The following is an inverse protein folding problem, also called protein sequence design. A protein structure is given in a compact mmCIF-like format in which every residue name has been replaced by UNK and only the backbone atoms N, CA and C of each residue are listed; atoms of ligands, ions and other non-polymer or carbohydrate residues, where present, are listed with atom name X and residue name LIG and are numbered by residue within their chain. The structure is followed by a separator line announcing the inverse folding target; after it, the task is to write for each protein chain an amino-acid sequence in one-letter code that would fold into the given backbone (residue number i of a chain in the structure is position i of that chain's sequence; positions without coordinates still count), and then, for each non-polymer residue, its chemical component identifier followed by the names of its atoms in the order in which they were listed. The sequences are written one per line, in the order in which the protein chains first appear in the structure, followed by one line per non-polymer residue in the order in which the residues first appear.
data_IF_858046068414
#
_entry.id   IF_858046068414
#
_cell.length_a   1.000
_cell.length_b   1.000
_cell.length_c   1.000
_cell.angle_alpha   90.00
_cell.angle_beta   90.00
_cell.angle_gamma   90.00
#
_symmetry.space_group_name_H-M   'P 1'
#
loop_
_entity.id
_entity.type
_entity.pdbx_description
1 polymer ?
#
# COMPACT_ATOMS: atom_id res chain seq x y z
N UNK A 1 25.14 7.83 4.54
CA UNK A 1 24.91 6.53 5.36
C UNK A 1 23.91 6.54 6.37
N UNK A 2 22.19 6.46 6.44
CA UNK A 2 22.03 6.57 7.91
C UNK A 2 22.24 5.06 8.59
N UNK A 3 22.83 5.40 9.38
CA UNK A 3 23.18 4.35 10.79
C UNK A 3 21.58 3.75 11.03
N UNK A 4 21.39 2.60 10.38
CA UNK A 4 19.79 1.94 10.62
C UNK A 4 20.09 1.76 12.29
N UNK A 5 19.09 2.47 13.21
CA UNK A 5 19.57 2.43 14.66
C UNK A 5 18.82 0.66 14.70
N UNK A 6 19.99 -0.12 15.30
CA UNK A 6 19.82 -1.77 15.27
C UNK A 6 18.99 -1.25 16.20
N UNK A 7 17.30 -2.14 16.54
CA UNK A 7 16.95 -2.78 17.79
C UNK A 7 17.91 -3.52 18.25
N UNK A 8 17.63 -3.24 19.88
CA UNK A 8 18.90 -4.24 20.27
C UNK A 8 17.81 -5.98 19.98
N UNK A 9 18.58 -6.82 20.42
CA UNK A 9 18.43 -7.92 19.79
C UNK A 9 17.09 -8.60 21.17
N UNK A 10 17.01 -8.22 21.94
CA UNK A 10 15.90 -8.22 22.89
C UNK A 10 14.80 -7.16 22.72
N UNK A 11 14.55 -6.34 22.58
CA UNK A 11 13.67 -5.52 21.84
C UNK A 11 12.80 -6.06 20.43
N UNK A 12 14.07 -6.56 19.36
CA UNK A 12 13.45 -6.98 18.38
C UNK A 12 12.82 -8.73 18.98
N UNK A 13 13.67 -9.39 20.33
CA UNK A 13 12.80 -10.90 20.25
C UNK A 13 11.34 -10.33 21.32
N UNK A 14 10.83 -9.20 22.16
CA UNK A 14 9.93 -8.62 22.79
C UNK A 14 8.61 -8.69 21.73
N UNK A 15 8.82 -7.88 20.57
CA UNK A 15 8.39 -7.66 19.02
C UNK A 15 8.03 -8.79 18.35
N UNK A 16 8.48 -9.66 18.27
CA UNK A 16 8.21 -10.97 17.79
C UNK A 16 7.36 -11.98 18.75
N UNK A 17 7.82 -12.31 20.19
CA UNK A 17 6.93 -12.92 21.14
C UNK A 17 5.40 -12.36 21.56
N UNK A 18 5.51 -11.06 21.44
CA UNK A 18 4.29 -10.17 21.40
C UNK A 18 3.35 -10.64 19.96
N UNK A 19 4.21 -10.64 18.96
CA UNK A 19 3.28 -11.10 17.75
C UNK A 19 3.08 -12.36 17.63
N UNK A 20 3.91 -13.49 18.24
CA UNK A 20 3.56 -14.47 18.22
C UNK A 20 2.24 -14.91 19.33
N UNK A 21 2.16 -14.33 20.18
CA UNK A 21 1.16 -14.29 21.16
C UNK A 21 -0.36 -13.76 20.59
N UNK A 22 -0.65 -12.64 19.43
CA UNK A 22 -0.99 -12.03 18.97
C UNK A 22 -1.89 -13.17 17.69
N UNK A 23 -1.03 -13.80 17.41
CA UNK A 23 -1.34 -14.59 16.05
C UNK A 23 -2.06 -15.82 16.79
N UNK A 24 -1.72 -16.36 17.99
CA UNK A 24 -2.00 -17.50 18.69
C UNK A 24 -3.24 -17.58 19.03
N UNK A 25 -3.89 -16.55 19.90
CA UNK A 25 -4.87 -15.96 20.13
C UNK A 25 -5.88 -15.34 19.35
N UNK A 26 -5.41 -14.62 18.89
CA UNK A 26 -6.58 -13.62 18.16
C UNK A 26 -6.42 -13.93 16.37
N UNK A 27 -5.87 -14.80 16.07
CA UNK A 27 -5.73 -14.66 14.58
C UNK A 27 -6.07 -16.08 14.63
N UNK A 28 -5.38 -17.55 14.66
CA UNK A 28 -5.24 -19.33 14.41
C UNK A 28 -6.85 -19.70 14.85
N UNK A 29 -7.45 -19.06 15.71
CA UNK A 29 -9.07 -19.83 15.85
C UNK A 29 -9.63 -19.41 14.85
N UNK A 30 -9.64 -18.15 14.39
CA UNK A 30 -10.65 -17.75 13.60
C UNK A 30 -9.80 -18.07 11.42
N UNK A 31 -9.02 -18.36 11.39
CA UNK A 31 -8.51 -18.14 10.25
C UNK A 31 -9.33 -18.89 9.42
N UNK A 32 -9.76 -20.55 9.80
CA UNK A 32 -10.45 -21.52 8.88
C UNK A 32 -11.84 -20.85 8.11
N UNK A 33 -12.73 -19.94 9.20
CA UNK A 33 -13.83 -19.70 8.86
C UNK A 33 -14.04 -18.11 8.04
N UNK A 34 -12.98 -17.19 8.50
CA UNK A 34 -12.85 -16.47 8.01
C UNK A 34 -12.21 -16.73 6.01
N UNK A 35 -11.40 -17.17 6.09
CA UNK A 35 -10.87 -17.36 4.91
C UNK A 35 -11.76 -18.43 4.31
N UNK A 36 -12.05 -19.59 4.85
CA UNK A 36 -13.62 -20.05 3.81
C UNK A 36 -14.41 -19.50 3.48
N UNK A 37 -15.24 -18.08 3.97
CA UNK A 37 -16.48 -17.82 3.95
C UNK A 37 -16.15 -16.42 3.30
N UNK A 38 -14.95 -15.90 2.85
CA UNK A 38 -14.55 -15.14 2.04
C UNK A 38 -14.85 -13.87 2.96
N UNK A 39 -14.30 -13.54 3.92
CA UNK A 39 -14.50 -12.53 5.13
C UNK A 39 -13.43 -12.16 5.47
N UNK A 40 -13.85 -10.56 5.36
CA UNK A 40 -12.83 -9.10 5.62
C UNK A 40 -11.93 -9.51 7.06
N UNK A 41 -10.85 -9.68 7.53
CA UNK A 41 -10.73 -9.51 9.20
C UNK A 41 -10.30 -8.45 9.91
N UNK A 42 -11.85 -7.77 9.78
CA UNK A 42 -11.82 -6.02 10.35
C UNK A 42 -11.04 -6.06 12.14
N UNK A 43 -11.86 -7.20 12.80
CA UNK A 43 -11.26 -6.50 14.42
C UNK A 43 -9.82 -7.46 14.40
N UNK A 44 -9.14 -7.86 13.73
CA UNK A 44 -8.00 -8.75 13.47
C UNK A 44 -7.06 -7.21 12.97
N UNK A 45 -7.68 -6.60 12.10
CA UNK A 45 -7.06 -5.44 10.87
C UNK A 45 -7.11 -4.38 12.59
N UNK A 46 -7.94 -3.88 13.28
CA UNK A 46 -7.47 -3.28 13.81
C UNK A 46 -6.70 -3.46 15.38
N UNK A 47 -6.56 -4.62 15.87
CA UNK A 47 -5.28 -4.55 16.62
C UNK A 47 -4.23 -4.66 16.38
N UNK A 48 -4.01 -5.26 14.74
CA UNK A 48 -2.84 -4.99 13.66
C UNK A 48 -2.41 -3.43 13.66
N UNK A 49 -3.54 -2.87 14.13
CA UNK A 49 -3.28 -0.87 14.35
C UNK A 49 -2.47 -0.55 15.18
N UNK A 50 -3.37 -1.11 16.22
CA UNK A 50 -3.45 -0.56 18.31
C UNK A 50 -1.79 -1.59 17.92
N UNK A 51 -1.32 -2.50 17.39
CA UNK A 51 0.22 -2.82 17.24
C UNK A 51 1.25 -2.20 17.06
N UNK A 52 1.12 -0.95 16.19
CA UNK A 52 1.43 -0.58 14.89
C UNK A 52 2.43 -1.23 13.70
N UNK A 53 1.48 -2.07 13.41
CA UNK A 53 2.54 -3.42 12.22
C UNK A 53 1.71 -2.09 11.07
N UNK A 54 1.21 -0.98 10.76
CA UNK A 54 1.34 -0.94 9.55
C UNK A 54 2.39 0.16 9.92
N UNK A 55 3.09 0.35 10.70
CA UNK A 55 3.81 1.62 10.78
C UNK A 55 4.94 0.77 10.97
N UNK A 56 5.72 -0.15 10.79
CA UNK A 56 6.89 -1.35 11.15
C UNK A 56 7.49 -0.61 10.58
N UNK A 57 8.02 -0.51 9.11
CA UNK A 57 8.95 0.02 8.60
C UNK A 57 9.19 1.94 8.59
N UNK A 58 7.94 2.40 8.97
CA UNK A 58 7.77 4.10 9.00
C UNK A 58 9.41 4.11 9.92
N UNK A 59 9.73 5.52 9.52
CA UNK A 59 10.30 6.26 10.79
C UNK A 59 10.06 6.69 11.75
N UNK A 60 10.37 6.67 13.33
CA UNK A 60 10.09 7.17 14.47
C UNK A 60 9.63 8.66 14.29
N UNK A 61 10.53 9.15 13.42
CA UNK A 61 10.06 10.72 12.87
C UNK A 61 8.69 10.98 12.55
N UNK A 62 8.31 10.05 11.81
CA UNK A 62 6.73 9.83 11.45
C UNK A 62 6.15 9.45 12.36
N UNK A 63 6.42 8.53 13.26
CA UNK A 63 5.43 7.72 14.02
C UNK A 63 5.25 6.57 13.86
N UNK A 64 6.04 6.03 13.32
CA UNK A 64 6.32 4.20 12.96
C UNK A 64 7.28 3.75 14.29
N UNK A 65 7.50 2.49 13.83
CA UNK A 65 8.74 1.83 14.31
C UNK A 65 10.07 1.44 14.24
N UNK A 66 10.40 2.06 13.31
CA UNK A 66 11.36 1.60 11.66
C UNK A 66 12.32 0.61 12.34
N UNK A 67 11.44 -0.39 12.30
CA UNK A 67 11.88 -1.68 12.22
C UNK A 67 13.22 -1.69 11.32
N UNK A 68 14.08 -2.84 11.18
CA UNK A 68 14.81 -2.86 9.65
C UNK A 68 14.05 -4.05 8.79
N UNK A 69 14.35 -4.19 7.46
CA UNK A 69 14.07 -5.28 6.73
C UNK A 69 14.20 -6.92 7.31
N UNK A 70 15.31 -7.21 8.17
CA UNK A 70 15.11 -8.24 8.64
C UNK A 70 13.97 -8.42 9.48
N UNK A 71 14.17 -7.76 10.77
CA UNK A 71 13.15 -7.55 11.67
C UNK A 71 11.29 -7.27 10.85
N UNK A 72 10.97 -7.07 9.88
CA UNK A 72 9.60 -7.13 9.34
C UNK A 72 9.99 -8.40 8.60
N UNK A 73 10.82 -9.00 7.60
CA UNK A 73 10.87 -10.16 7.02
C UNK A 73 10.48 -11.43 7.79
N UNK A 74 10.97 -11.48 9.36
CA UNK A 74 10.63 -12.06 10.27
C UNK A 74 9.03 -12.45 10.94
N UNK A 75 8.63 -10.91 10.64
CA UNK A 75 7.24 -10.50 11.78
C UNK A 75 6.25 -10.82 10.10
N UNK A 76 6.47 -10.87 9.04
CA UNK A 76 6.03 -11.32 7.49
C UNK A 76 6.07 -12.97 7.56
N UNK A 77 7.18 -13.74 7.74
CA UNK A 77 7.26 -14.74 7.51
C UNK A 77 6.35 -15.48 9.20
N UNK A 78 6.26 -15.26 10.05
CA UNK A 78 5.36 -15.38 11.27
C UNK A 78 3.88 -14.97 10.84
N UNK A 79 3.52 -14.07 10.35
CA UNK A 79 2.01 -13.86 10.01
C UNK A 79 1.55 -14.21 8.63
N UNK A 80 2.67 -15.35 7.95
CA UNK A 80 2.18 -16.00 6.43
C UNK A 80 2.14 -17.35 6.93
N UNK A 81 2.73 -17.50 8.21
CA UNK A 81 2.67 -18.84 8.43
C UNK A 81 1.51 -19.46 8.92
N UNK A 82 0.69 -18.65 9.59
CA UNK A 82 -0.77 -18.37 10.54
C UNK A 82 -1.69 -18.30 9.25
N UNK A 83 -1.66 -17.14 8.65
CA UNK A 83 -2.83 -16.75 7.62
C UNK A 83 -1.95 -15.75 6.79
N UNK A 84 -1.80 -16.22 5.38
CA UNK A 84 -1.27 -15.08 4.32
C UNK A 84 -1.88 -14.15 4.28
N UNK A 85 -3.06 -14.03 4.04
CA UNK A 85 -4.07 -12.71 4.16
C UNK A 85 -3.85 -11.61 4.96
N UNK A 86 -3.50 -11.65 6.01
CA UNK A 86 -3.03 -11.08 7.09
C UNK A 86 -2.05 -9.89 6.91
N UNK A 87 -0.83 -11.37 6.34
CA UNK A 87 0.56 -10.27 5.81
C UNK A 87 0.23 -9.50 4.45
N UNK A 88 -0.24 -9.76 3.74
CA UNK A 88 -1.25 -9.18 2.68
C UNK A 88 -1.41 -8.08 2.64
N UNK A 89 -2.29 -8.13 3.50
CA UNK A 89 -2.49 -6.50 3.99
C UNK A 89 -1.70 -5.58 4.36
N UNK A 90 -0.52 -6.06 5.46
CA UNK A 90 0.15 -5.44 5.80
C UNK A 90 1.35 -4.86 4.26
N UNK A 91 1.65 -6.04 4.02
CA UNK A 91 2.89 -5.87 3.12
C UNK A 91 2.57 -4.59 1.24
N UNK A 92 1.04 -5.07 1.50
CA UNK A 92 0.95 -4.00 0.29
C UNK A 92 0.96 -2.48 1.30
N UNK A 93 0.41 -2.09 2.08
CA UNK A 93 0.93 -1.25 2.30
C UNK A 93 1.52 -0.90 2.83
N UNK A 94 2.94 -1.68 3.25
CA UNK A 94 4.17 -0.76 3.71
C UNK A 94 4.76 -0.32 2.45
N UNK A 95 4.63 -1.33 1.10
CA UNK A 95 4.93 -1.05 -0.34
C UNK A 95 4.61 0.01 -0.65
N UNK A 96 3.50 1.01 -0.23
CA UNK A 96 2.96 2.25 -0.47
C UNK A 96 4.38 3.45 0.45
N UNK A 97 3.27 3.26 1.73
CA UNK A 97 4.34 3.81 2.58
C UNK A 97 5.60 4.08 2.60
N UNK A 98 6.33 3.13 2.20
CA UNK A 98 7.94 3.42 1.75
C UNK A 98 8.17 3.65 0.50
N UNK A 99 6.98 3.79 -0.34
CA UNK A 99 7.79 4.71 -1.63
C UNK A 99 7.14 6.50 -1.13
N UNK A 100 6.57 6.20 -0.43
CA UNK A 100 6.37 8.03 0.38
C UNK A 100 7.70 8.29 0.69
N UNK A 101 7.94 7.43 2.00
CA UNK A 101 9.03 7.84 2.66
C UNK A 101 10.64 8.22 1.89
N UNK A 102 10.93 7.35 0.37
CA UNK A 102 11.80 7.47 0.03
C UNK A 102 11.66 8.79 -0.96
N UNK A 103 10.69 8.63 -1.54
CA UNK A 103 10.55 9.59 -2.82
C UNK A 103 9.54 11.11 -2.55
N UNK A 104 8.72 10.59 -1.75
CA UNK A 104 7.95 12.23 -1.53
C UNK A 104 8.97 13.11 -0.68
N UNK A 105 8.36 14.58 -1.17
CA UNK A 105 8.81 15.49 -0.59
C UNK A 105 8.49 15.55 1.23
N UNK A 106 9.47 16.28 1.37
CA UNK A 106 8.94 16.25 3.45
C UNK A 106 7.80 17.25 3.85
N UNK A 107 7.04 17.65 2.88
CA UNK A 107 5.24 18.02 3.50
C UNK A 107 4.54 16.81 3.10
N UNK A 108 4.86 16.07 2.06
CA UNK A 108 4.35 14.53 1.63
C UNK A 108 4.73 13.61 2.78
N UNK A 109 5.71 13.85 2.83
CA UNK A 109 6.06 12.83 4.09
C UNK A 109 5.63 12.94 5.49
N UNK A 110 5.74 14.35 6.65
CA UNK A 110 5.05 15.01 7.22
C UNK A 110 3.43 14.34 7.18
N UNK A 111 3.08 15.14 5.70
CA UNK A 111 1.36 14.66 5.77
C UNK A 111 0.69 13.21 6.04
N UNK A 112 1.72 12.68 5.20
CA UNK A 112 1.15 10.74 4.65
C UNK A 112 1.72 9.80 5.85
N UNK A 113 3.03 9.88 5.98
CA UNK A 113 3.28 9.04 6.90
C UNK A 113 2.69 8.63 8.60
N UNK A 114 2.50 9.77 8.85
CA UNK A 114 1.70 9.26 10.42
C UNK A 114 0.38 8.67 10.25
N UNK A 115 0.02 9.24 9.08
CA UNK A 115 -1.48 8.71 8.84
C UNK A 115 -1.55 7.11 7.73
N UNK A 116 -0.53 6.81 7.71
CA UNK A 116 -0.01 5.61 7.45
C UNK A 116 0.16 4.84 8.66
N UNK A 117 1.49 4.85 9.21
CA UNK A 117 1.53 4.64 10.33
C UNK A 117 0.87 3.64 11.61
N UNK A 118 -0.16 4.80 11.49
CA UNK A 118 -1.91 4.32 12.92
C UNK A 118 -1.67 3.41 12.03
N UNK A 119 -2.60 3.56 9.96
CA UNK A 119 -3.59 3.04 9.63
C UNK A 119 -4.80 3.73 9.20
N UNK A 120 -4.84 4.92 9.69
CA UNK A 120 -5.69 5.50 9.52
C UNK A 120 -6.20 5.88 8.13
N UNK A 121 -4.95 6.40 7.10
CA UNK A 121 -4.69 6.15 5.93
C UNK A 121 -4.29 4.80 5.82
N UNK A 122 -5.10 3.88 4.76
CA UNK A 122 -4.39 2.47 4.36
C UNK A 122 -4.55 1.77 3.18
N UNK A 123 -3.90 0.78 3.13
CA UNK A 123 -4.45 0.55 1.12
C UNK A 123 -2.96 0.31 0.85
N UNK A 124 -2.75 0.07 -1.17
CA UNK A 124 -1.37 -0.42 -1.54
C UNK A 124 -1.12 0.24 -2.81
N UNK A 125 -0.66 -0.16 -4.19
CA UNK A 125 -0.52 0.26 -4.56
C UNK A 125 -1.27 -0.37 -6.19
N UNK A 126 -1.45 0.56 -6.98
CA UNK A 126 -2.23 0.38 -8.50
C UNK A 126 -1.64 0.86 -9.24
N UNK A 127 -1.06 -0.59 -10.22
CA UNK A 127 -0.26 -0.47 -11.09
C UNK A 127 -0.99 -1.06 -11.95
N UNK A 128 -0.90 -2.68 -12.25
CA UNK A 128 -1.52 -3.70 -12.87
C UNK A 128 -3.20 -3.10 -13.69
N UNK A 129 -3.22 -2.92 -15.21
CA UNK A 129 -4.22 -2.65 -15.81
C UNK A 129 -4.54 -3.96 -16.05
N UNK A 130 -5.82 -4.59 -17.04
CA UNK A 130 -6.76 -5.77 -17.52
C UNK A 130 -5.89 -5.94 -18.90
N UNK A 131 -4.71 -5.00 -19.05
CA UNK A 131 -4.18 -5.66 -20.67
C UNK A 131 -2.80 -5.65 -20.14
N UNK A 132 -2.32 -4.98 -19.30
CA UNK A 132 -0.96 -5.07 -18.77
C UNK A 132 -0.54 -5.58 -16.94
N UNK A 133 0.38 -6.21 -16.83
CA UNK A 133 0.86 -6.54 -15.53
C UNK A 133 2.57 -6.52 -15.75
N UNK A 134 2.90 -7.46 -15.90
CA UNK A 134 4.97 -7.44 -16.06
C UNK A 134 5.10 -6.29 -16.92
N UNK A 135 4.64 -6.12 -18.35
CA UNK A 135 5.28 -4.47 -18.82
C UNK A 135 4.33 -3.43 -18.37
N UNK A 136 4.47 -2.98 -17.15
CA UNK A 136 3.92 -1.39 -16.52
C UNK A 136 4.13 -0.46 -17.94
N UNK A 137 5.01 -0.53 -18.63
CA UNK A 137 5.21 0.76 -19.32
C UNK A 137 4.24 0.58 -20.50
N UNK A 138 3.14 -0.64 -20.17
CA UNK A 138 1.93 -0.28 -21.58
C UNK A 138 0.77 -0.44 -20.61
N UNK A 139 1.11 0.22 -19.49
CA UNK A 139 -0.09 1.21 -18.75
C UNK A 139 -1.00 2.25 -19.74
N UNK A 140 -2.09 2.26 -19.24
CA UNK A 140 -3.16 3.14 -19.96
C UNK A 140 -3.99 4.27 -19.43
N UNK A 141 -3.96 3.90 -17.97
CA UNK A 141 -4.53 5.10 -17.53
C UNK A 141 -3.67 6.21 -17.33
N UNK A 142 -4.46 7.19 -17.65
CA UNK A 142 -3.78 9.05 -17.65
C UNK A 142 -4.09 9.62 -16.62
N UNK A 143 -3.48 10.51 -16.32
CA UNK A 143 -3.71 11.54 -15.61
C UNK A 143 -3.12 12.85 -16.54
N UNK A 144 -4.06 13.95 -16.50
CA UNK A 144 -4.06 15.14 -17.11
C UNK A 144 -4.26 15.96 -16.11
N UNK A 145 -3.37 16.98 -16.23
CA UNK A 145 -2.91 18.26 -15.05
C UNK A 145 -4.14 19.09 -15.80
N UNK A 146 -4.82 19.93 -14.71
CA UNK A 146 -5.79 20.78 -15.28
C UNK A 146 -5.34 21.65 -13.90
N UNK A 147 -5.04 23.00 -14.24
CA UNK A 147 -4.57 23.72 -13.01
C UNK A 147 -3.79 23.04 -11.84
N UNK A 148 -4.46 23.24 -10.51
CA UNK A 148 -3.57 22.70 -8.89
C UNK A 148 -4.31 21.31 -9.30
N UNK A 149 -4.71 20.43 -10.30
CA UNK A 149 -5.40 18.98 -9.98
C UNK A 149 -4.70 18.13 -11.32
N UNK A 150 -4.86 17.25 -10.83
CA UNK A 150 -4.38 15.81 -11.67
C UNK A 150 -6.40 15.21 -12.19
N UNK A 151 -6.76 15.19 -13.43
CA UNK A 151 -8.22 14.48 -13.48
C UNK A 151 -7.67 13.01 -14.58
N UNK A 152 -8.12 11.97 -13.59
CA UNK A 152 -7.75 10.48 -13.82
C UNK A 152 -8.47 10.03 -14.29
N UNK A 153 -8.42 9.26 -15.65
CA UNK A 153 -9.55 8.26 -16.05
C UNK A 153 -8.68 7.09 -16.47
N UNK A 154 -9.02 5.98 -16.52
CA UNK A 154 -8.71 4.53 -16.90
C UNK A 154 -9.02 3.71 -15.98
N UNK A 155 -8.50 2.68 -15.67
CA UNK A 155 -8.77 1.20 -15.05
C UNK A 155 -7.56 0.31 -14.58
N UNK A 156 -7.55 -0.28 -13.22
CA UNK A 156 -6.48 -1.02 -12.47
C UNK A 156 -7.34 -2.30 -12.42
N UNK A 157 -6.38 -3.52 -12.24
CA UNK A 157 -6.76 -4.68 -12.12
C UNK A 157 -5.76 -5.02 -11.06
N UNK A 158 -6.68 -5.79 -10.03
CA UNK A 158 -6.36 -7.02 -9.50
C UNK A 158 -5.38 -6.07 -7.97
N UNK A 159 -5.97 -5.08 -7.93
CA UNK A 159 -5.71 -4.27 -6.89
C UNK A 159 -5.83 -4.48 -5.27
N UNK A 160 -5.01 -5.11 -4.42
CA UNK A 160 -5.07 -5.27 -3.06
C UNK A 160 -5.12 -4.23 -1.81
N UNK A 161 -5.83 -4.52 -1.01
CA UNK A 161 -6.86 -2.97 -0.05
C UNK A 161 -7.52 -2.05 -1.02
N UNK A 162 -7.76 -2.33 -1.59
CA UNK A 162 -8.48 -1.43 -2.45
C UNK A 162 -9.91 -0.96 -2.39
N UNK A 163 -10.96 -1.83 -1.80
CA UNK A 163 -12.05 -2.00 -0.96
C UNK A 163 -12.23 -2.05 0.70
N UNK A 164 -11.41 -2.01 1.07
CA UNK A 164 -11.36 -2.12 2.65
C UNK A 164 -10.03 -0.88 3.01
N UNK A 165 -9.09 -0.98 1.97
CA UNK A 165 -8.45 0.38 2.20
C UNK A 165 -8.86 1.68 1.87
N UNK A 166 -8.91 2.69 1.95
CA UNK A 166 -8.89 4.41 1.57
C UNK A 166 -7.84 5.23 0.31
N UNK A 167 -6.57 4.12 0.43
CA UNK A 167 -5.48 5.20 -0.40
C UNK A 167 -4.66 4.69 -1.45
N UNK A 168 -4.13 4.83 -2.29
CA UNK A 168 -3.48 3.78 -3.36
C UNK A 168 -2.01 4.99 -3.63
N UNK A 169 -0.99 4.41 -3.81
CA UNK A 169 -0.05 5.07 -4.67
C UNK A 169 -0.32 4.41 -6.24
N UNK A 170 -0.95 5.46 -6.39
CA UNK A 170 -1.64 4.93 -8.56
C UNK A 170 -0.67 5.27 -9.11
N UNK A 171 -0.31 4.16 -10.17
CA UNK A 171 0.24 4.60 -11.26
C UNK A 171 0.18 4.95 -12.39
N UNK A 172 0.18 6.49 -13.15
CA UNK A 172 -0.43 6.58 -14.11
C UNK A 172 0.53 7.31 -15.31
N UNK A 173 -0.09 7.43 -16.45
CA UNK A 173 0.70 7.87 -17.33
C UNK A 173 0.09 9.78 -17.35
N UNK A 174 1.40 10.53 -16.86
CA UNK A 174 1.36 11.82 -17.13
C UNK A 174 1.40 12.37 -18.39
N UNK A 175 2.53 11.71 -19.30
CA UNK A 175 2.66 12.32 -20.52
C UNK A 175 2.57 10.66 -21.39
N UNK A 176 1.58 10.02 -22.41
CA UNK A 176 1.57 9.96 -23.21
C UNK A 176 2.45 9.55 -24.55
N UNK A 177 3.19 11.06 -24.92
CA UNK A 177 4.29 10.85 -26.34
C UNK A 177 5.09 10.51 -25.64
N UNK A 178 5.82 10.25 -23.95
CA UNK A 178 6.66 10.61 -23.49
C UNK A 178 7.85 8.60 -24.29
N UNK A 179 8.88 9.03 -24.76
CA UNK A 179 9.87 8.18 -25.30
C UNK A 179 11.32 8.46 -24.64
N UNK A 180 11.82 7.51 -23.68
CA UNK A 180 10.93 6.42 -23.88
C UNK A 180 10.06 6.55 -22.36
N UNK A 181 9.14 5.49 -22.85
CA UNK A 181 7.66 5.12 -22.12
C UNK A 181 7.77 5.28 -20.94
N UNK A 182 8.83 4.92 -20.34
CA UNK A 182 8.31 5.00 -18.96
C UNK A 182 8.60 6.74 -18.01
N UNK A 183 9.45 7.54 -18.75
CA UNK A 183 9.60 8.85 -18.89
C UNK A 183 8.31 9.57 -18.38
N UNK A 184 7.17 8.85 -19.00
CA UNK A 184 6.03 9.76 -19.08
C UNK A 184 4.85 9.01 -17.61
N UNK A 185 5.78 8.39 -17.05
CA UNK A 185 5.08 7.17 -15.73
C UNK A 185 5.03 8.42 -14.57
N UNK A 186 4.53 8.51 -13.94
CA UNK A 186 4.11 9.23 -12.60
C UNK A 186 3.49 8.35 -11.52
N UNK A 187 3.51 8.79 -9.91
CA UNK A 187 2.67 8.33 -8.96
C UNK A 187 2.34 9.10 -8.43
N UNK A 188 0.50 8.85 -7.94
CA UNK A 188 -0.16 10.02 -6.91
C UNK A 188 -0.42 9.26 -5.90
N UNK A 189 -0.48 9.72 -4.57
CA UNK A 189 -1.17 9.50 -3.49
C UNK A 189 -3.04 9.98 -3.95
N UNK A 190 -3.05 8.57 -4.14
CA UNK A 190 -4.53 8.32 -4.45
C UNK A 190 -5.55 7.96 -3.48
N UNK A 191 -6.48 8.77 -2.27
CA UNK A 191 -7.18 8.67 -1.30
C UNK A 191 -8.57 8.48 -1.97
N UNK A 192 -9.60 7.94 -1.53
CA UNK A 192 -10.59 7.32 -2.06
C UNK A 192 -11.61 8.76 -2.36
N UNK A 193 -12.27 8.99 -3.15
CA UNK A 193 -13.26 10.06 -3.36
C UNK A 193 -14.27 10.25 -4.93
N UNK A 194 -14.92 11.24 -4.99
CA UNK A 194 -15.54 11.27 -6.45
C UNK A 194 -14.58 10.82 -7.66
N UNK A 195 -15.40 10.01 -8.35
CA UNK A 195 -14.64 9.09 -9.42
C UNK A 195 -13.57 7.97 -9.55
N UNK A 196 -13.45 7.61 -8.04
CA UNK A 196 -12.51 6.73 -8.07
C UNK A 196 -13.83 5.33 -7.75
N UNK A 197 -13.82 4.64 -8.29
CA UNK A 197 -14.70 3.18 -8.26
C UNK A 197 -14.33 2.05 -8.03
N UNK A 198 -14.77 1.41 -6.75
CA UNK A 198 -13.85 0.12 -7.13
C UNK A 198 -15.56 -1.22 -7.30
N UNK A 199 -14.66 -1.16 -8.92
CA UNK A 199 -15.75 -1.62 -9.50
C UNK A 199 -16.05 -3.17 -9.03
N UNK A 200 -15.51 -3.84 -9.24
CA UNK A 200 -15.61 -5.69 -8.70
C UNK A 200 -14.28 -6.10 -7.29
N UNK A 201 -15.12 -6.76 -6.15
CA UNK A 201 -14.11 -7.48 -5.68
C UNK A 201 -13.54 -8.97 -6.27
N UNK A 202 -12.70 -9.26 -6.95
CA UNK A 202 -12.08 -10.21 -7.70
C UNK A 202 -12.69 -11.75 -6.65
N UNK A 203 -13.29 -12.73 -7.60
CA UNK A 203 -13.36 -13.95 -6.22
C UNK A 203 -11.53 -14.58 -6.84
N UNK A 204 -11.54 -15.54 -5.57
CA UNK A 204 -10.26 -15.92 -5.37
C UNK A 204 -10.18 -17.63 -4.95
N UNK A 205 -9.13 -18.38 -5.31
CA UNK A 205 -8.99 -19.96 -4.89
C UNK A 205 -8.65 -19.76 -3.52
N UNK A 206 -7.68 -18.99 -3.21
CA UNK A 206 -7.73 -18.72 -1.84
C UNK A 206 -7.19 -17.24 -1.78
N UNK A 207 -6.35 -16.73 -0.82
CA UNK A 207 -5.71 -16.05 0.06
C UNK A 207 -7.12 -14.75 0.09
N UNK A 208 -8.30 -15.37 0.63
CA UNK A 208 -9.71 -14.68 0.56
C UNK A 208 -9.97 -13.63 1.96
N UNK A 209 -9.15 -13.75 2.62
CA UNK A 209 -9.03 -12.32 3.61
C UNK A 209 -8.81 -10.94 4.00
N UNK A 210 -7.98 -11.23 2.49
CA UNK A 210 -7.86 -9.79 1.67
C UNK A 210 -8.44 -9.93 0.43
N UNK A 211 -8.96 -7.90 0.47
CA UNK A 211 -9.62 -7.94 -0.85
C UNK A 211 -8.67 -7.65 -1.86
N UNK A 212 -9.31 -7.84 -3.34
CA UNK A 212 -8.34 -8.03 -4.36
C UNK A 212 -9.32 -7.42 -5.47
N UNK A 213 -9.33 -5.93 -6.16
CA UNK A 213 -10.18 -5.54 -7.25
C UNK A 213 -9.84 -5.21 -8.46
N UNK A 214 -11.07 -5.41 -8.82
CA UNK A 214 -10.97 -4.09 -10.18
C UNK A 214 -11.48 -2.67 -9.84
N UNK A 215 -10.60 -2.29 -10.46
CA UNK A 215 -10.87 -0.14 -10.52
C UNK A 215 -11.60 0.27 -11.44
N UNK A 216 -11.90 1.25 -11.64
CA UNK A 216 -12.06 2.37 -12.74
C UNK A 216 -12.03 4.17 -12.10
N UNK A 217 -11.65 4.38 -12.70
CA UNK A 217 -11.37 5.93 -12.50
C UNK A 217 -12.10 6.72 -13.18
N UNK A 218 -13.15 7.35 -12.96
CA UNK A 218 -13.69 8.35 -14.26
C UNK A 218 -13.82 9.86 -13.36
N UNK A 219 -13.18 10.73 -14.51
CA UNK A 219 -12.35 12.11 -13.69
C UNK A 219 -12.31 12.53 -12.46
N UNK A 220 -11.48 10.99 -12.08
CA UNK A 220 -11.50 11.04 -10.81
C UNK A 220 -10.18 12.14 -10.36
N UNK A 221 -10.69 13.04 -9.74
CA UNK A 221 -9.60 13.99 -9.50
C UNK A 221 -8.43 14.36 -8.10
N UNK A 222 -6.74 14.27 -8.28
CA UNK A 222 -6.39 14.25 -7.40
C UNK A 222 -5.80 15.58 -7.18
N UNK A 223 -5.25 16.23 -6.06
CA UNK A 223 -4.51 17.40 -6.09
C UNK A 223 -3.18 17.67 -6.39
N UNK A 224 -2.41 18.40 -6.93
CA UNK A 224 -1.12 18.05 -8.09
C UNK A 224 0.12 17.92 -7.19
N UNK A 225 -0.62 18.61 -5.58
CA UNK A 225 0.51 18.42 -4.69
C UNK A 225 0.66 16.93 -4.43
N UNK A 226 -0.26 15.94 -4.75
CA UNK A 226 -0.23 14.29 -4.42
C UNK A 226 0.72 13.99 -5.48
N UNK A 227 1.53 14.64 -5.95
CA UNK A 227 2.32 13.86 -7.31
C UNK A 227 3.33 13.41 -6.49
N UNK A 228 3.97 12.22 -6.30
CA UNK A 228 4.90 11.53 -5.27
C UNK A 228 6.35 12.10 -5.62
N UNK A 229 6.78 13.32 -4.85
CA UNK A 229 8.36 13.61 -4.95
C UNK A 229 8.50 15.06 -6.15
N UNK A 230 6.81 15.53 -6.55
CA UNK A 230 6.74 16.94 -7.31
C UNK A 230 7.33 16.69 -8.65
N UNK A 231 7.81 15.36 -8.94
CA UNK A 231 8.06 15.72 -10.05
C UNK A 231 7.22 14.65 -11.30
N UNK A 232 7.03 14.68 -12.33
CA UNK A 232 6.75 13.87 -13.33
C UNK A 232 7.46 13.06 -14.05
N UNK A 233 7.09 11.36 -14.53
CA UNK A 233 8.13 10.76 -15.15
C UNK A 233 8.79 10.11 -14.44
N UNK A 234 8.86 10.02 -12.94
CA UNK A 234 9.66 9.11 -11.73
C UNK A 234 9.22 8.21 -11.36
N UNK A 235 7.40 8.56 -11.62
CA UNK A 235 6.95 7.03 -10.74
C UNK A 235 7.12 5.48 -10.99
N UNK A 236 8.07 4.86 -12.01
CA UNK A 236 8.37 3.60 -12.80
C UNK A 236 9.47 3.09 -11.85
N UNK A 237 10.11 4.59 -11.57
CA UNK A 237 11.57 4.33 -10.69
C UNK A 237 11.36 4.25 -9.24
N UNK A 238 10.04 5.31 -8.42
CA UNK A 238 9.90 5.25 -7.52
C UNK A 238 9.28 4.15 -7.14
N UNK A 239 8.48 2.87 -7.72
CA UNK A 239 7.69 1.55 -7.57
C UNK A 239 8.73 0.58 -7.59
N UNK A 240 9.49 0.79 -8.65
CA UNK A 240 10.58 -0.51 -8.73
C UNK A 240 12.24 -0.40 -7.77
#
# INVERSE_FOLDING_TARGET
MHTANAYDTEQEQLILDSLDRFLAVEVQPHVHKLEHDDIYPEEIVEKMKEMGLFGCLISPEYGGLGLTTVTYAKIIERMSAVWMSISGIINSHVIMAMTVQRNGTEAQKREFLPRFATGQLRGGVGLTEPDCGTDLQAIRTVARRQGDKYVVNGAKMWITNSMYGNCLALLVKTDTQANPRHRGMSLLIAEKGKGFIVSKKLEKLGYKGIDTCALNFDDYQVDATRLIGGVEGKGLQQIL
#
